data_IF_768932116573
#
_entry.id   IF_768932116573
#
_cell.length_a   1.000
_cell.length_b   1.000
_cell.length_c   1.000
_cell.angle_alpha   90.00
_cell.angle_beta   90.00
_cell.angle_gamma   90.00
#
_symmetry.space_group_name_H-M   'P 1'
#
loop_
_entity.id
_entity.type
_entity.pdbx_description
1 polymer ?
#
# COMPACT_ATOMS: atom_id res chain seq x y z
N UNK A 1 46.14 8.14 6.41
CA UNK A 1 45.72 7.46 7.13
C UNK A 1 45.16 7.61 7.75
N UNK A 2 44.06 7.17 8.52
CA UNK A 2 42.55 7.69 9.03
C UNK A 2 41.73 6.92 10.04
N UNK A 3 42.21 7.49 11.36
CA UNK A 3 41.41 6.93 12.62
C UNK A 3 40.55 6.93 12.51
N UNK A 4 39.45 7.72 13.88
CA UNK A 4 38.38 6.93 13.96
C UNK A 4 37.10 6.79 12.72
N UNK A 5 36.33 5.77 12.01
CA UNK A 5 35.62 5.28 11.50
C UNK A 5 34.48 5.32 11.40
N UNK A 6 32.86 5.26 11.12
CA UNK A 6 32.18 4.81 11.12
C UNK A 6 31.74 4.11 10.04
N UNK A 7 31.05 2.82 9.93
CA UNK A 7 31.09 2.04 9.21
C UNK A 7 29.69 1.23 8.46
N UNK A 8 29.22 1.31 7.34
CA UNK A 8 27.93 0.14 7.60
C UNK A 8 28.15 -1.09 6.89
N UNK A 9 27.72 -2.56 7.71
CA UNK A 9 27.81 -3.73 7.24
C UNK A 9 26.64 -3.83 6.40
N UNK A 10 26.70 -4.70 5.16
CA UNK A 10 25.50 -5.23 4.92
C UNK A 10 26.10 -6.66 4.52
N UNK A 11 24.97 -7.51 5.07
CA UNK A 11 25.29 -9.03 5.20
C UNK A 11 24.99 -9.16 3.83
N UNK A 12 25.01 -10.95 3.66
CA UNK A 12 24.77 -11.42 2.44
C UNK A 12 22.87 -11.72 3.07
N UNK A 13 22.55 -12.18 4.52
CA UNK A 13 20.87 -12.23 4.60
C UNK A 13 20.32 -10.90 4.74
N UNK A 14 20.40 -9.66 4.91
CA UNK A 14 20.04 -8.67 4.80
C UNK A 14 19.78 -8.87 2.84
N UNK A 15 20.84 -8.40 2.16
CA UNK A 15 20.42 -8.67 0.91
C UNK A 15 19.69 -9.83 0.63
N UNK A 16 19.23 -11.21 0.65
CA UNK A 16 18.26 -11.90 0.54
C UNK A 16 16.69 -10.96 1.02
N UNK A 17 16.85 -10.99 2.28
CA UNK A 17 15.84 -10.24 2.88
C UNK A 17 15.03 -9.01 2.11
N UNK A 18 16.07 -8.05 1.66
CA UNK A 18 15.70 -7.14 0.79
C UNK A 18 14.72 -7.36 -0.50
N UNK A 19 15.76 -8.26 -1.50
CA UNK A 19 15.71 -9.30 -2.24
C UNK A 19 13.81 -9.64 -2.29
N UNK A 20 14.06 -10.58 -1.58
CA UNK A 20 12.34 -11.25 -1.21
C UNK A 20 11.32 -10.30 -0.60
N UNK A 21 11.72 -9.27 0.00
CA UNK A 21 10.86 -8.51 0.27
C UNK A 21 10.29 -7.18 -0.83
N UNK A 22 10.89 -7.17 -1.35
CA UNK A 22 10.45 -6.35 -2.60
C UNK A 22 10.08 -7.36 -4.33
N UNK A 23 9.87 -8.35 -4.26
CA UNK A 23 10.07 -9.70 -4.95
C UNK A 23 8.45 -10.13 -4.97
N UNK A 24 8.05 -10.07 -3.19
CA UNK A 24 6.81 -10.92 -2.70
C UNK A 24 5.77 -9.43 -3.30
N UNK A 25 6.34 -8.20 -2.38
CA UNK A 25 5.42 -6.70 -3.17
C UNK A 25 4.89 -7.00 -4.55
N UNK A 26 6.09 -6.94 -5.57
CA UNK A 26 6.01 -6.78 -6.96
C UNK A 26 4.94 -8.30 -7.49
N UNK A 27 4.97 -9.18 -6.93
CA UNK A 27 3.83 -10.86 -7.09
C UNK A 27 2.77 -10.54 -6.31
N UNK A 28 2.95 -9.58 -5.39
CA UNK A 28 1.18 -9.29 -4.85
C UNK A 28 0.58 -8.38 -6.15
N UNK A 29 1.14 -7.28 -6.55
CA UNK A 29 0.77 -6.55 -7.21
C UNK A 29 0.69 -6.67 -8.64
N UNK A 30 1.20 -8.04 -8.99
CA UNK A 30 1.19 -8.10 -10.65
C UNK A 30 -0.07 -8.88 -10.85
N UNK A 31 -0.75 -10.31 -9.37
CA UNK A 31 -1.58 -10.92 -9.44
C UNK A 31 -2.89 -10.05 -9.18
N UNK A 32 -2.59 -8.79 -8.59
CA UNK A 32 -3.88 -7.75 -8.12
C UNK A 32 -4.27 -7.34 -9.72
N UNK A 33 -3.35 -6.84 -10.12
CA UNK A 33 -3.40 -6.41 -11.86
C UNK A 33 -4.34 -7.62 -12.61
N UNK A 34 -3.53 -9.01 -12.10
CA UNK A 34 -4.31 -10.17 -13.07
C UNK A 34 -5.56 -10.33 -12.84
N UNK A 35 -6.13 -10.41 -11.63
CA UNK A 35 -7.20 -10.87 -11.04
C UNK A 35 -7.89 -9.81 -11.15
N UNK A 36 -7.92 -8.59 -11.47
CA UNK A 36 -9.12 -7.45 -11.38
C UNK A 36 -9.06 -7.65 -13.22
N UNK A 37 -8.05 -7.69 -14.03
CA UNK A 37 -8.33 -7.87 -15.79
C UNK A 37 -9.14 -9.06 -15.91
N UNK A 38 -8.93 -9.95 -15.46
CA UNK A 38 -9.80 -11.49 -14.91
C UNK A 38 -10.86 -10.99 -14.81
N UNK A 39 -11.40 -10.93 -14.02
CA UNK A 39 -12.53 -9.90 -13.17
C UNK A 39 -13.05 -9.61 -14.34
N UNK A 40 -12.63 -8.15 -15.08
CA UNK A 40 -13.78 -7.74 -16.20
C UNK A 40 -13.55 -8.04 -17.75
N UNK A 41 -12.86 -9.00 -18.36
CA UNK A 41 -12.31 -9.87 -19.05
C UNK A 41 -11.77 -8.85 -20.08
N UNK A 42 -10.91 -8.08 -19.40
CA UNK A 42 -9.72 -6.83 -19.88
C UNK A 42 -8.67 -7.86 -19.93
N UNK A 43 -8.34 -9.08 -20.05
CA UNK A 43 -7.35 -9.83 -20.10
C UNK A 43 -6.58 -9.96 -21.16
N UNK A 44 -5.54 -9.57 -21.44
CA UNK A 44 -5.09 -9.54 -22.79
C UNK A 44 -3.50 -10.75 -23.06
N UNK A 45 -3.59 -11.60 -23.91
CA UNK A 45 -1.90 -12.30 -23.80
C UNK A 45 -0.62 -11.57 -23.68
N UNK A 46 -0.96 -9.84 -24.55
CA UNK A 46 0.04 -8.99 -24.74
C UNK A 46 0.68 -8.58 -22.88
N UNK A 47 -1.07 -8.20 -22.11
CA UNK A 47 -0.48 -7.78 -20.79
C UNK A 47 -0.30 -9.19 -19.90
N UNK A 48 -0.16 -10.62 -20.05
CA UNK A 48 -0.01 -11.74 -19.71
C UNK A 48 1.48 -11.62 -19.76
N UNK A 49 2.22 -11.70 -21.30
CA UNK A 49 3.56 -11.72 -21.37
C UNK A 49 4.30 -10.63 -20.77
N UNK A 50 3.99 -9.45 -20.78
CA UNK A 50 4.56 -8.48 -19.95
C UNK A 50 4.40 -8.72 -18.75
N UNK A 51 3.58 -9.09 -18.02
CA UNK A 51 3.78 -9.35 -16.28
C UNK A 51 4.58 -10.69 -16.28
N UNK A 52 4.85 -11.17 -16.69
CA UNK A 52 5.62 -13.03 -16.43
C UNK A 52 6.82 -12.40 -16.85
N UNK A 53 7.30 -11.40 -17.94
CA UNK A 53 9.01 -11.55 -18.21
C UNK A 53 9.43 -10.45 -17.48
N UNK A 54 8.57 -9.60 -16.38
CA UNK A 54 8.69 -8.57 -15.65
C UNK A 54 8.96 -9.27 -14.46
N UNK A 55 8.51 -10.19 -13.89
CA UNK A 55 8.89 -11.12 -12.85
C UNK A 55 9.45 -11.64 -12.91
N UNK A 56 10.05 -12.54 -13.98
CA UNK A 56 11.21 -13.34 -14.69
C UNK A 56 12.76 -12.35 -14.43
N UNK A 57 12.41 -11.34 -14.94
CA UNK A 57 13.68 -10.54 -14.77
C UNK A 57 14.06 -9.89 -13.58
N UNK A 58 13.22 -9.50 -12.76
CA UNK A 58 13.46 -9.41 -11.45
C UNK A 58 13.78 -10.39 -10.40
N UNK A 59 13.29 -12.09 -10.80
CA UNK A 59 13.93 -12.61 -10.11
C UNK A 59 15.14 -13.25 -10.53
N UNK A 60 15.52 -13.38 -11.64
CA UNK A 60 16.77 -13.36 -12.31
C UNK A 60 17.98 -12.55 -12.21
N UNK A 61 17.78 -11.09 -10.65
CA UNK A 61 18.80 -10.36 -11.07
C UNK A 61 19.43 -10.79 -9.27
N UNK A 62 20.69 -10.89 -9.52
CA UNK A 62 21.67 -11.41 -8.11
C UNK A 62 20.94 -10.67 -7.02
N UNK A 63 20.98 -11.03 -5.85
CA UNK A 63 20.94 -10.61 -4.52
C UNK A 63 22.10 -9.37 -4.25
N UNK A 64 23.01 -9.59 -5.10
CA UNK A 64 23.97 -8.67 -4.82
C UNK A 64 23.67 -7.50 -5.32
N UNK A 65 22.92 -7.06 -6.45
CA UNK A 65 22.49 -5.91 -6.94
C UNK A 65 20.87 -5.46 -6.13
N UNK A 66 20.85 -5.75 -4.93
CA UNK A 66 19.68 -5.69 -3.88
C UNK A 66 19.03 -3.80 -4.17
N UNK A 67 20.34 -2.56 -4.10
CA UNK A 67 20.06 -1.19 -4.31
C UNK A 67 19.59 -1.18 -5.67
N UNK A 68 19.70 -2.11 -6.73
CA UNK A 68 18.74 -1.71 -8.35
C UNK A 68 17.40 -2.02 -8.08
N UNK A 69 17.39 -3.72 -7.47
CA UNK A 69 16.24 -3.94 -7.10
C UNK A 69 15.27 -3.20 -6.12
N UNK A 70 15.87 -2.71 -5.24
CA UNK A 70 15.30 -1.77 -4.86
C UNK A 70 14.92 -0.43 -5.04
N UNK A 71 15.04 0.09 -6.18
CA UNK A 71 15.02 1.41 -6.91
C UNK A 71 14.00 0.99 -7.81
N UNK A 72 14.12 0.11 -8.40
CA UNK A 72 13.66 -0.32 -9.74
C UNK A 72 12.35 -1.05 -9.52
N UNK A 73 12.12 -2.04 -9.21
CA UNK A 73 10.97 -2.71 -8.16
C UNK A 73 10.15 -1.59 -8.04
N UNK A 74 10.25 -0.61 -7.05
CA UNK A 74 9.30 0.35 -6.48
C UNK A 74 8.89 1.38 -8.04
N UNK A 75 9.54 1.63 -8.60
CA UNK A 75 9.39 2.51 -9.93
C UNK A 75 7.94 1.23 -10.41
N UNK A 76 8.67 0.27 -10.44
CA UNK A 76 7.74 -1.04 -11.53
C UNK A 76 6.30 -1.14 -10.48
N UNK A 77 6.30 -1.07 -9.26
CA UNK A 77 5.42 -1.37 -8.77
C UNK A 77 3.99 0.00 -8.53
N UNK A 78 4.73 1.46 -8.70
CA UNK A 78 4.16 2.59 -8.80
C UNK A 78 3.34 2.66 -10.31
N UNK A 79 4.08 1.82 -11.17
CA UNK A 79 3.74 2.09 -13.12
C UNK A 79 2.36 0.67 -12.74
N UNK A 80 2.41 -0.08 -12.13
CA UNK A 80 1.26 -1.34 -11.85
C UNK A 80 0.52 -0.63 -11.46
N UNK A 81 0.36 0.10 -10.39
CA UNK A 81 -0.41 0.68 -9.49
C UNK A 81 -1.07 1.86 -10.75
N UNK A 82 -0.70 2.41 -11.82
CA UNK A 82 -0.98 3.36 -12.91
C UNK A 82 -1.89 2.49 -13.75
N UNK A 83 -1.47 1.68 -13.90
CA UNK A 83 -2.10 0.56 -15.01
C UNK A 83 -3.12 -0.39 -14.54
N UNK A 84 -3.47 -0.55 -12.70
CA UNK A 84 -4.48 -0.87 -12.18
C UNK A 84 -5.44 0.24 -12.09
N UNK A 85 -5.26 1.41 -11.99
CA UNK A 85 -6.18 2.46 -12.24
C UNK A 85 -6.57 3.10 -13.58
N UNK A 86 -5.57 2.99 -14.18
CA UNK A 86 -6.01 3.00 -16.00
C UNK A 86 -7.34 1.51 -16.21
N UNK A 87 -7.32 0.48 -16.08
CA UNK A 87 -8.20 -0.42 -15.70
C UNK A 87 -9.34 -0.11 -15.15
N UNK A 88 -9.26 0.52 -14.38
CA UNK A 88 -10.52 0.55 -13.03
C UNK A 88 -11.19 2.02 -13.79
N UNK A 89 -10.46 2.76 -14.45
CA UNK A 89 -11.16 4.29 -15.11
C UNK A 89 -11.74 3.09 -16.60
N UNK A 90 -11.41 2.82 -17.23
CA UNK A 90 -12.10 2.16 -18.73
C UNK A 90 -13.29 1.04 -17.91
N UNK A 91 -13.38 0.12 -16.55
CA UNK A 91 -14.37 -0.31 -16.05
C UNK A 91 -15.55 0.28 -15.59
N UNK A 92 -14.98 1.42 -14.81
CA UNK A 92 -15.63 2.77 -14.79
C UNK A 92 -16.77 3.10 -15.45
N UNK A 93 -15.74 3.97 -16.43
CA UNK A 93 -16.91 4.38 -17.83
C UNK A 93 -17.81 2.90 -18.64
N UNK A 94 -17.55 2.17 -18.31
CA UNK A 94 -18.49 0.79 -19.24
C UNK A 94 -19.35 0.94 -17.78
N UNK A 95 -19.17 0.65 -16.39
CA UNK A 95 -20.30 0.56 -15.72
C UNK A 95 -21.18 1.98 -15.52
N UNK A 96 -20.20 2.97 -15.57
CA UNK A 96 -21.14 4.25 -15.64
C UNK A 96 -22.28 4.64 -16.97
N UNK A 97 -21.81 4.31 -17.93
CA UNK A 97 -22.73 4.20 -19.26
C UNK A 97 -23.72 2.70 -19.27
N UNK A 98 -23.81 1.76 -18.50
CA UNK A 98 -24.74 1.21 -18.24
C UNK A 98 -25.49 1.46 -17.26
N UNK A 99 -25.45 1.97 -15.89
CA UNK A 99 -26.55 2.89 -15.48
C UNK A 99 -26.65 3.80 -16.11
N UNK A 100 -26.06 4.73 -16.79
CA UNK A 100 -27.14 6.03 -17.44
C UNK A 100 -27.84 5.26 -18.31
N UNK A 101 -27.41 4.41 -19.05
CA UNK A 101 -28.87 3.40 -20.12
C UNK A 101 -29.31 3.31 -19.14
N UNK A 102 -29.36 2.46 -17.84
CA UNK A 102 -30.50 1.93 -16.83
C UNK A 102 -31.88 3.34 -16.64
N UNK A 103 -30.99 3.67 -16.26
CA UNK A 103 -31.56 5.13 -15.56
C UNK A 103 -32.97 5.89 -17.02
N UNK A 104 -31.93 5.68 -17.69
CA UNK A 104 -32.85 6.49 -19.22
C UNK A 104 -33.74 5.77 -19.74
N UNK A 105 -33.49 4.49 -20.07
CA UNK A 105 -34.77 3.32 -20.14
C UNK A 105 -35.89 3.00 -18.86
N UNK A 106 -35.50 3.51 -17.39
CA UNK A 106 -36.45 2.98 -16.53
C UNK A 106 -36.90 4.36 -16.89
N UNK A 107 -36.90 5.75 -17.03
CA UNK A 107 -37.00 7.19 -17.17
C UNK A 107 -38.41 7.16 -18.18
N UNK A 108 -37.91 6.57 -19.70
CA UNK A 108 -38.63 6.17 -21.03
C UNK A 108 -40.08 5.10 -20.62
N UNK A 109 -39.75 3.83 -19.95
CA UNK A 109 -40.58 3.18 -19.49
C UNK A 109 -41.45 4.14 -18.96
N UNK A 110 -41.46 4.70 -17.68
CA UNK A 110 -42.69 5.21 -17.19
C UNK A 110 -43.33 6.71 -17.67
N UNK A 111 -42.83 6.85 -19.01
CA UNK A 111 -43.28 7.98 -19.65
C UNK A 111 -44.06 7.51 -20.53
N UNK A 112 -43.60 5.85 -21.03
CA UNK A 112 -44.38 5.18 -22.44
C UNK A 112 -45.34 4.44 -21.53
N UNK A 113 -45.50 4.30 -19.94
CA UNK A 113 -46.58 3.61 -18.95
C UNK A 113 -47.61 4.48 -19.11
N UNK A 114 -47.34 6.27 -18.80
CA UNK A 114 -48.03 7.08 -18.70
C UNK A 114 -49.07 7.79 -19.68
N UNK A 115 -48.27 7.46 -21.12
CA UNK A 115 -48.73 7.78 -22.97
C UNK A 115 -49.93 6.87 -22.69
N UNK A 116 -49.32 5.74 -22.50
CA UNK A 116 -50.03 4.33 -23.45
C UNK A 116 -51.20 4.33 -22.46
N UNK A 117 -51.35 4.63 -20.79
CA UNK A 117 -52.31 4.62 -20.36
C UNK A 117 -53.55 5.95 -20.62
N UNK A 118 -52.88 6.85 -20.92
CA UNK A 118 -53.57 8.01 -21.27
C UNK A 118 -54.58 7.93 -22.51
N UNK A 119 -54.10 7.29 -23.49
CA UNK A 119 -54.33 6.86 -24.49
C UNK A 119 -55.46 5.35 -24.49
N UNK A 120 -55.41 5.01 -23.55
CA UNK A 120 -56.18 3.69 -23.39
C UNK A 120 -56.03 2.35 -24.16
N UNK A 121 -54.49 2.66 -24.34
CA UNK A 121 -54.22 1.24 -25.28
C UNK A 121 -53.78 0.16 -24.21
N UNK A 122 -54.21 -1.14 -24.81
CA UNK A 122 -53.93 -2.11 -23.73
C UNK A 122 -52.38 -2.62 -24.02
N UNK A 123 -51.70 -2.77 -22.99
CA UNK A 123 -50.50 -2.74 -22.86
C UNK A 123 -49.92 -3.53 -21.42
N UNK A 124 -49.14 -4.91 -21.83
CA UNK A 124 -48.70 -5.87 -20.74
C UNK A 124 -47.73 -4.65 -19.76
N UNK A 125 -48.22 -4.95 -18.59
CA UNK A 125 -46.83 -3.88 -17.31
C UNK A 125 -46.23 -5.25 -17.12
N UNK A 126 -44.99 -4.58 -16.95
CA UNK A 126 -43.91 -5.23 -16.50
C UNK A 126 -43.09 -4.84 -15.22
N UNK A 127 -42.61 -5.68 -14.59
CA UNK A 127 -41.58 -4.94 -13.79
C UNK A 127 -40.26 -4.22 -13.95
N UNK A 128 -40.01 -3.77 -13.18
CA UNK A 128 -38.46 -2.53 -13.81
C UNK A 128 -37.44 -3.99 -12.87
N UNK A 129 -36.41 -4.13 -13.90
CA UNK A 129 -35.52 -5.31 -13.53
C UNK A 129 -34.76 -5.20 -11.78
N UNK A 130 -34.88 -5.90 -11.13
CA UNK A 130 -33.75 -5.71 -10.30
C UNK A 130 -32.13 -5.91 -10.49
N UNK A 131 -31.86 -6.15 -11.92
CA UNK A 131 -30.62 -6.71 -11.89
C UNK A 131 -29.98 -5.93 -13.64
N UNK A 132 -29.22 -4.85 -12.92
CA UNK A 132 -28.79 -3.96 -13.96
C UNK A 132 -27.99 -4.88 -15.28
N UNK A 133 -27.88 -5.46 -15.36
CA UNK A 133 -27.33 -6.62 -15.79
C UNK A 133 -27.58 -7.19 -16.91
N UNK A 134 -29.35 -7.23 -16.71
CA UNK A 134 -30.34 -7.43 -17.94
C UNK A 134 -31.11 -6.35 -18.17
N UNK A 135 -29.86 -5.50 -18.67
CA UNK A 135 -30.55 -3.79 -19.46
C UNK A 135 -30.49 -4.75 -20.74
N UNK A 136 -30.26 -5.49 -21.73
CA UNK A 136 -30.56 -5.64 -23.21
C UNK A 136 -31.73 -6.83 -23.43
N UNK A 137 -32.26 -7.44 -22.23
CA UNK A 137 -33.59 -7.48 -22.10
C UNK A 137 -34.74 -6.56 -21.88
N UNK A 138 -34.16 -5.91 -20.91
CA UNK A 138 -34.93 -4.67 -20.33
C UNK A 138 -35.53 -3.55 -21.50
N UNK A 139 -34.54 -3.45 -22.32
CA UNK A 139 -33.94 -2.66 -23.72
C UNK A 139 -35.50 -3.06 -24.83
N UNK A 140 -35.10 -4.54 -24.78
CA UNK A 140 -36.10 -4.73 -25.92
C UNK A 140 -37.34 -4.91 -25.29
N UNK A 141 -37.80 -5.26 -23.99
CA UNK A 141 -39.41 -4.75 -23.80
C UNK A 141 -39.94 -3.58 -23.83
N UNK A 142 -39.18 -2.26 -23.40
CA UNK A 142 -39.53 -1.05 -23.45
C UNK A 142 -39.29 -0.75 -25.20
N UNK A 143 -38.54 -1.04 -26.14
CA UNK A 143 -38.68 -0.75 -27.36
C UNK A 143 -40.09 -1.50 -27.77
N UNK A 144 -40.87 -3.05 -27.58
CA UNK A 144 -41.88 -3.21 -27.54
C UNK A 144 -43.00 -2.05 -27.24
N UNK A 145 -42.83 -1.47 -26.40
CA UNK A 145 -44.15 -0.25 -25.89
C UNK A 145 -43.88 0.60 -26.54
N UNK A 146 -42.54 0.83 -26.93
CA UNK A 146 -42.95 2.43 -28.00
C UNK A 146 -43.21 2.33 -29.06
N UNK A 147 -42.96 1.14 -29.77
CA UNK A 147 -43.46 0.38 -31.36
C UNK A 147 -44.67 0.44 -30.86
N UNK A 148 -45.48 -0.14 -29.92
CA UNK A 148 -46.96 -0.07 -29.83
C UNK A 148 -47.54 1.40 -29.60
N UNK A 149 -47.27 2.26 -28.91
CA UNK A 149 -47.40 3.47 -28.90
C UNK A 149 -47.54 4.39 -30.32
N UNK A 150 -46.27 3.49 -31.29
CA UNK A 150 -45.97 4.24 -32.41
C UNK A 150 -47.40 3.65 -33.60
N UNK A 151 -47.03 2.36 -33.77
CA UNK A 151 -48.22 1.54 -34.23
C UNK A 151 -49.51 2.57 -34.13
N UNK A 152 -50.01 2.54 -32.66
CA UNK A 152 -51.29 3.45 -32.24
C UNK A 152 -51.53 4.94 -32.66
N UNK A 153 -50.21 5.40 -32.81
CA UNK A 153 -50.61 6.90 -33.14
C UNK A 153 -49.91 7.31 -34.50
N UNK A 154 -50.17 5.71 -35.55
CA UNK A 154 -49.67 5.99 -37.02
C UNK A 154 -51.68 5.72 -37.91
N UNK A 155 -52.20 5.17 -36.91
CA UNK A 155 -53.72 4.85 -37.38
C UNK A 155 -54.45 6.29 -37.12
N UNK A 156 -53.76 7.27 -36.44
CA UNK A 156 -54.66 8.08 -36.35
C UNK A 156 -53.94 9.55 -37.63
N UNK A 157 -54.39 9.22 -38.79
CA UNK A 157 -53.34 9.77 -39.99
C UNK A 157 -54.38 11.46 -40.70
N UNK A 158 -54.39 11.83 -39.61
CA UNK A 158 -54.71 13.66 -39.52
C UNK A 158 -54.40 14.31 -38.36
N UNK A 159 -52.47 15.01 -38.98
CA UNK A 159 -52.38 16.07 -38.04
C UNK A 159 -53.54 16.74 -38.05
N UNK A 160 -54.06 17.00 -36.93
CA UNK A 160 -54.86 18.10 -36.79
C UNK A 160 -54.19 19.95 -37.00
N UNK A 161 -55.20 20.32 -37.18
CA UNK A 161 -54.65 21.88 -37.98
C UNK A 161 -53.99 22.84 -37.12
N UNK A 162 -54.04 22.40 -35.60
CA UNK A 162 -52.84 22.91 -34.38
C UNK A 162 -51.92 22.36 -34.68
N UNK A 163 -51.52 21.10 -34.80
CA UNK A 163 -50.20 20.40 -35.03
C UNK A 163 -50.06 20.41 -36.40
N UNK A 164 -50.46 20.74 -37.38
CA UNK A 164 -49.55 21.17 -38.24
C UNK A 164 -49.22 22.97 -38.52
N UNK A 165 -49.94 23.62 -37.67
CA UNK A 165 -49.23 24.99 -37.37
C UNK A 165 -48.00 24.87 -36.30
N UNK A 166 -48.26 24.50 -35.45
CA UNK A 166 -46.92 23.93 -34.15
C UNK A 166 -45.37 23.57 -35.31
N UNK A 167 -45.84 22.48 -36.22
CA UNK A 167 -45.05 21.55 -36.68
C UNK A 167 -44.67 22.81 -38.24
N UNK A 168 -45.17 23.37 -38.64
CA UNK A 168 -44.64 24.78 -39.75
C UNK A 168 -44.10 25.77 -38.66
N UNK A 169 -43.96 26.32 -37.60
CA UNK A 169 -43.72 27.41 -36.43
C UNK A 169 -42.08 26.66 -36.25
N UNK A 170 -42.34 25.40 -35.74
CA UNK A 170 -41.02 24.68 -34.99
C UNK A 170 -40.14 24.32 -36.65
N UNK A 171 -40.75 24.11 -37.76
CA UNK A 171 -39.27 23.88 -38.95
C UNK A 171 -39.00 25.57 -39.54
N UNK A 172 -39.65 26.39 -39.28
CA UNK A 172 -39.07 27.49 -39.43
C UNK A 172 -38.71 28.48 -38.68
N UNK A 173 -38.38 27.62 -37.51
CA UNK A 173 -37.10 27.77 -36.23
C UNK A 173 -37.49 28.94 -35.32
N UNK A 174 -39.03 28.77 -35.11
CA UNK A 174 -39.57 30.09 -34.08
C UNK A 174 -39.79 28.90 -33.04
N UNK A 175 -38.36 29.12 -32.38
CA UNK A 175 -37.87 28.41 -30.58
C UNK A 175 -38.91 29.15 -29.50
N UNK A 176 -40.10 29.06 -28.95
CA UNK A 176 -40.50 29.90 -28.28
C UNK A 176 -39.98 29.78 -26.29
N UNK A 177 -38.90 29.08 -26.62
CA UNK A 177 -37.76 29.68 -25.59
C UNK A 177 -36.08 29.16 -25.84
N UNK A 178 -35.31 29.56 -25.71
CA UNK A 178 -33.95 29.69 -26.32
C UNK A 178 -33.72 28.54 -25.32
N UNK A 179 -32.74 27.73 -25.68
CA UNK A 179 -32.33 26.29 -25.30
C UNK A 179 -31.80 26.89 -23.87
N UNK A 180 -31.19 28.05 -23.84
CA UNK A 180 -29.90 28.80 -22.52
C UNK A 180 -31.29 29.36 -21.54
N UNK A 181 -32.02 30.30 -22.22
CA UNK A 181 -32.89 30.64 -21.36
C UNK A 181 -33.89 29.51 -20.20
N UNK A 182 -34.26 28.41 -20.89
CA UNK A 182 -35.07 27.20 -20.46
C UNK A 182 -33.72 26.41 -19.31
N UNK A 183 -32.67 26.40 -19.98
CA UNK A 183 -31.19 26.51 -19.13
C UNK A 183 -31.39 26.79 -17.88
N UNK A 184 -31.25 28.20 -17.79
CA UNK A 184 -31.17 28.92 -16.58
C UNK A 184 -31.93 28.61 -15.74
N UNK A 185 -33.20 28.36 -16.21
CA UNK A 185 -34.58 28.55 -15.06
C UNK A 185 -34.74 27.32 -13.95
N UNK A 186 -33.44 26.39 -14.59
CA UNK A 186 -33.67 24.88 -13.73
C UNK A 186 -33.51 25.34 -12.42
N UNK A 187 -33.99 24.72 -11.70
CA UNK A 187 -33.96 25.03 -10.14
C UNK A 187 -32.15 24.71 -9.71
N UNK A 188 -31.61 24.89 -9.21
CA UNK A 188 -29.84 24.91 -9.07
C UNK A 188 -29.90 23.71 -7.75
N UNK A 189 -30.88 23.61 -7.78
CA UNK A 189 -30.62 22.72 -6.01
C UNK A 189 -30.78 21.27 -6.45
N UNK A 190 -29.63 20.35 -6.74
CA UNK A 190 -29.39 18.90 -6.75
C UNK A 190 -30.58 18.22 -6.21
N UNK A 191 -31.90 17.29 -7.05
CA UNK A 191 -32.87 17.37 -5.58
C UNK A 191 -32.09 16.09 -4.45
N UNK A 192 -32.62 15.68 -3.72
CA UNK A 192 -32.09 14.94 -2.66
C UNK A 192 -31.88 13.27 -3.24
N UNK A 193 -33.08 13.00 -4.51
CA UNK A 193 -33.23 11.68 -4.74
C UNK A 193 -31.93 11.29 -5.61
N UNK A 194 -31.61 12.94 -6.07
CA UNK A 194 -30.21 12.91 -7.43
C UNK A 194 -28.94 12.54 -6.21
N UNK A 195 -29.09 12.98 -5.43
CA UNK A 195 -28.08 12.60 -4.54
C UNK A 195 -27.63 11.58 -4.32
N UNK A 196 -28.99 10.73 -3.60
CA UNK A 196 -28.81 9.34 -3.17
C UNK A 196 -28.85 8.54 -4.98
N UNK A 197 -29.72 8.53 -5.92
CA UNK A 197 -28.76 8.20 -7.26
C UNK A 197 -27.37 8.19 -7.55
N UNK A 198 -26.73 9.41 -6.86
CA UNK A 198 -25.33 9.67 -7.29
C UNK A 198 -24.78 8.18 -6.42
N UNK A 199 -24.94 8.42 -5.00
CA UNK A 199 -24.32 7.44 -4.17
C UNK A 199 -24.62 5.89 -4.72
N UNK A 200 -25.26 5.48 -4.98
CA UNK A 200 -25.71 4.20 -5.43
C UNK A 200 -25.08 4.16 -6.69
N UNK A 201 -25.21 5.11 -7.53
CA UNK A 201 -24.26 5.11 -9.49
C UNK A 201 -22.80 4.33 -8.31
N UNK A 202 -22.30 5.32 -7.26
CA UNK A 202 -20.97 5.06 -7.27
C UNK A 202 -20.86 3.78 -6.16
N UNK A 203 -21.79 2.75 -5.34
CA UNK A 203 -21.85 1.81 -5.01
C UNK A 203 -21.88 0.95 -5.90
N UNK A 204 -22.36 1.24 -7.58
CA UNK A 204 -22.61 -0.07 -8.72
C UNK A 204 -21.08 0.59 -9.27
N UNK A 205 -20.62 1.16 -9.40
CA UNK A 205 -18.81 1.50 -9.74
C UNK A 205 -18.17 0.87 -9.25
N UNK A 206 -18.50 0.69 -7.60
CA UNK A 206 -17.10 0.44 -6.59
C UNK A 206 -17.28 -1.17 -6.38
N UNK A 207 -18.17 -1.86 -7.17
CA UNK A 207 -18.67 -3.36 -7.40
C UNK A 207 -18.87 -4.21 -6.11
N UNK A 208 -19.30 -3.51 -5.30
CA UNK A 208 -21.20 -3.62 -4.26
C UNK A 208 -21.69 -4.96 -4.82
N UNK A 209 -21.90 -5.68 -4.04
CA UNK A 209 -23.23 -6.87 -4.37
C UNK A 209 -24.52 -6.18 -5.22
N UNK A 210 -25.07 -6.65 -5.91
CA UNK A 210 -26.13 -6.36 -6.62
C UNK A 210 -27.22 -6.33 -5.60
N UNK A 211 -27.47 -7.23 -4.90
CA UNK A 211 -28.18 -7.42 -4.01
C UNK A 211 -28.23 -6.64 -3.00
N UNK A 212 -26.91 -5.60 -2.56
CA UNK A 212 -27.53 -4.83 -1.50
C UNK A 212 -28.10 -3.26 -1.88
N UNK A 213 -27.31 -3.31 -3.46
CA UNK A 213 -27.28 -1.78 -4.19
C UNK A 213 -29.16 -2.13 -4.64
N UNK A 214 -29.73 -3.14 -4.69
CA UNK A 214 -31.53 -3.39 -4.61
C UNK A 214 -31.78 -3.32 -3.24
N UNK A 215 -31.22 -3.85 -2.45
CA UNK A 215 -31.95 -3.32 -0.84
C UNK A 215 -32.13 -1.88 -1.07
N UNK A 216 -30.86 -1.15 -1.17
CA UNK A 216 -31.67 0.06 -1.12
C UNK A 216 -32.34 0.55 -2.21
N UNK A 217 -32.52 0.02 -3.62
CA UNK A 217 -33.19 0.44 -4.24
C UNK A 217 -34.57 0.67 -4.04
N UNK A 218 -34.83 -0.56 -3.28
CA UNK A 218 -36.52 -1.41 -2.72
C UNK A 218 -36.74 -0.35 -1.80
N UNK A 219 -35.93 0.00 -0.87
CA UNK A 219 -35.83 1.16 0.21
C UNK A 219 -36.58 2.34 -0.30
N UNK A 220 -35.99 2.58 -1.44
CA UNK A 220 -36.21 4.20 -2.14
C UNK A 220 -37.38 4.21 -2.66
N UNK A 221 -38.00 2.79 -3.00
CA UNK A 221 -39.55 2.69 -3.52
C UNK A 221 -40.64 3.15 -2.78
N UNK A 222 -39.81 2.56 -1.46
CA UNK A 222 -41.05 2.07 -0.37
C UNK A 222 -40.95 4.01 0.09
N UNK A 223 -40.53 4.69 0.07
CA UNK A 223 -40.66 5.83 0.57
C UNK A 223 -41.94 6.45 0.05
N UNK A 224 -42.81 7.38 0.68
CA UNK A 224 -43.64 8.18 0.07
C UNK A 224 -43.55 9.71 0.08
N UNK A 225 -43.59 9.81 -1.11
CA UNK A 225 -43.56 11.31 -1.44
C UNK A 225 -44.50 12.20 -0.27
N UNK A 226 -45.03 11.90 -0.02
CA UNK A 226 -46.29 12.74 0.97
C UNK A 226 -45.71 12.79 2.40
N UNK A 227 -45.14 11.81 2.95
CA UNK A 227 -44.18 11.93 4.20
C UNK A 227 -44.05 13.19 4.43
N UNK A 228 -44.03 13.67 5.72
CA UNK A 228 -43.54 14.96 6.10
C UNK A 228 -41.75 14.98 6.29
N UNK A 229 -41.62 13.71 6.43
CA UNK A 229 -40.06 13.33 6.72
C UNK A 229 -39.07 12.91 5.11
N UNK A 230 -40.15 12.71 4.31
CA UNK A 230 -39.39 12.24 3.05
C UNK A 230 -38.10 12.65 2.68
N UNK A 231 -37.81 14.06 2.92
CA UNK A 231 -36.48 14.77 2.45
C UNK A 231 -35.78 14.05 3.79
N UNK A 232 -35.57 14.07 5.16
CA UNK A 232 -34.80 13.40 6.21
C UNK A 232 -34.39 12.04 6.10
N UNK A 233 -35.43 11.56 5.50
CA UNK A 233 -35.27 9.50 5.08
C UNK A 233 -34.08 9.90 3.77
N UNK A 234 -34.77 10.93 2.61
CA UNK A 234 -33.74 10.40 2.01
C UNK A 234 -31.91 10.34 2.40
N UNK A 235 -31.91 11.82 3.03
CA UNK A 235 -30.83 12.12 3.53
C UNK A 235 -30.17 11.18 4.35
N UNK A 236 -30.60 10.29 5.88
CA UNK A 236 -30.57 9.31 6.29
C UNK A 236 -30.02 8.26 5.14
N UNK A 237 -30.66 7.92 3.94
CA UNK A 237 -30.38 6.72 3.03
C UNK A 237 -29.13 6.93 2.42
N UNK A 238 -29.09 8.41 2.06
CA UNK A 238 -27.90 8.79 1.54
C UNK A 238 -26.52 8.78 2.49
N UNK A 239 -26.97 8.90 3.41
CA UNK A 239 -25.63 8.92 4.55
C UNK A 239 -25.51 7.31 4.37
N UNK A 240 -25.93 6.28 4.85
CA UNK A 240 -26.33 4.81 4.86
C UNK A 240 -25.67 4.15 3.37
N UNK A 241 -25.97 4.65 2.63
CA UNK A 241 -25.02 3.97 1.65
C UNK A 241 -24.02 4.42 1.50
N UNK A 242 -23.02 5.99 1.30
CA UNK A 242 -22.34 6.58 1.78
C UNK A 242 -21.04 5.89 2.53
N UNK A 243 -21.62 5.36 4.06
CA UNK A 243 -20.62 4.95 4.39
C UNK A 243 -20.52 3.25 4.80
N UNK A 244 -21.32 2.72 4.18
CA UNK A 244 -21.62 1.49 3.53
C UNK A 244 -20.27 1.12 2.56
N UNK A 245 -20.29 2.06 1.27
CA UNK A 245 -19.53 1.93 0.36
C UNK A 245 -18.25 2.40 0.53
N UNK A 246 -17.80 3.39 1.55
CA UNK A 246 -16.82 3.51 2.32
C UNK A 246 -15.99 2.20 2.82
N UNK A 247 -16.96 2.40 3.91
CA UNK A 247 -16.76 0.66 4.77
C UNK A 247 -16.17 -0.41 3.81
N UNK A 248 -16.29 -0.68 2.54
CA UNK A 248 -16.44 -1.95 1.78
C UNK A 248 -14.93 -1.62 0.98
N UNK A 249 -15.00 -0.57 0.99
CA UNK A 249 -13.91 -0.15 -0.09
C UNK A 249 -12.63 -0.08 0.98
N UNK A 250 -12.51 0.35 2.29
CA UNK A 250 -11.29 0.48 3.14
C UNK A 250 -10.99 -1.09 3.38
N UNK A 251 -12.37 -2.16 3.60
CA UNK A 251 -12.30 -3.92 3.95
C UNK A 251 -11.78 -3.98 2.94
N UNK A 252 -11.65 -4.08 1.52
CA UNK A 252 -10.96 -4.57 0.24
C UNK A 252 -9.61 -4.25 0.46
N UNK A 253 -9.05 -2.76 0.47
CA UNK A 253 -7.75 -2.17 0.76
C UNK A 253 -7.02 -3.09 1.52
N UNK A 254 -7.64 -2.73 3.30
CA UNK A 254 -6.96 -3.80 4.03
C UNK A 254 -6.55 -5.05 3.93
N UNK A 255 -7.67 -5.77 3.40
CA UNK A 255 -7.72 -7.39 2.82
C UNK A 255 -6.04 -7.37 1.88
N UNK A 256 -6.41 -6.42 0.81
CA UNK A 256 -4.86 -6.42 -0.30
C UNK A 256 -3.75 -6.29 0.48
N UNK A 257 -3.54 -5.27 1.52
CA UNK A 257 -2.64 -5.22 2.48
C UNK A 257 -1.97 -6.34 3.17
N UNK A 258 -3.13 -6.85 4.16
CA UNK A 258 -3.18 -7.75 4.57
C UNK A 258 -2.65 -8.99 4.39
N UNK A 259 -2.90 -9.55 3.06
CA UNK A 259 -2.79 -10.73 1.83
C UNK A 259 -1.07 -10.60 1.63
N UNK A 260 -0.69 -8.93 1.14
CA UNK A 260 0.78 -8.69 1.47
C UNK A 260 1.57 -8.75 2.50
N UNK A 261 1.04 -8.83 3.45
CA UNK A 261 1.88 -8.65 4.86
C UNK A 261 2.09 -9.86 4.83
N UNK A 262 1.28 -10.50 5.28
CA UNK A 262 1.07 -12.43 5.25
C UNK A 262 2.26 -13.40 4.07
N UNK A 263 2.00 -12.73 3.29
CA UNK A 263 3.07 -13.09 2.12
C UNK A 263 4.18 -12.77 2.48
N UNK A 264 4.62 -11.65 3.04
CA UNK A 264 5.61 -11.32 3.25
C UNK A 264 6.29 -12.09 4.32
N UNK A 265 5.55 -12.29 5.29
CA UNK A 265 6.16 -13.34 6.43
C UNK A 265 6.38 -14.81 6.07
N UNK A 266 5.57 -15.16 5.16
CA UNK A 266 5.66 -16.46 4.60
C UNK A 266 7.22 -16.56 4.00
N UNK A 267 7.58 -15.59 3.69
CA UNK A 267 9.07 -15.31 2.61
C UNK A 267 10.07 -15.29 3.84
N UNK A 268 9.82 -15.35 5.38
CA UNK A 268 11.02 -15.37 6.11
C UNK A 268 11.58 -17.29 6.19
N UNK A 269 10.83 -17.86 5.55
CA UNK A 269 11.18 -19.23 5.54
C UNK A 269 10.61 -19.58 7.59
N UNK A 270 9.67 -19.34 8.19
CA UNK A 270 9.68 -19.67 9.64
C UNK A 270 8.93 -19.98 9.29
N UNK A 271 7.93 -21.06 10.49
CA UNK A 271 6.58 -21.76 10.54
C UNK A 271 6.47 -21.39 11.34
N UNK A 272 5.04 -20.65 11.36
CA UNK A 272 5.00 -19.67 12.17
C UNK A 272 3.17 -19.65 12.28
N UNK A 273 2.82 -20.34 13.20
CA UNK A 273 1.27 -21.25 13.40
C UNK A 273 0.31 -20.05 13.29
N UNK A 274 0.43 -18.83 13.39
CA UNK A 274 -0.49 -17.79 13.16
C UNK A 274 -0.85 -17.65 11.61
N UNK A 275 -0.11 -17.64 10.32
CA UNK A 275 -0.43 -17.18 9.32
C UNK A 275 -1.94 -18.12 8.87
N UNK A 276 -1.53 -19.26 9.11
CA UNK A 276 -2.94 -20.07 8.98
C UNK A 276 -4.51 -19.63 9.20
N UNK A 277 -4.05 -18.65 10.41
CA UNK A 277 -5.76 -18.06 11.41
C UNK A 277 -5.49 -16.78 10.58
N UNK A 278 -4.70 -15.97 10.09
CA UNK A 278 -4.58 -14.52 9.35
C UNK A 278 -5.12 -15.00 7.84
N UNK A 279 -4.85 -15.72 7.42
CA UNK A 279 -5.59 -16.37 5.81
C UNK A 279 -7.02 -16.86 6.07
N UNK A 280 -7.60 -17.16 6.90
CA UNK A 280 -9.14 -17.73 7.15
C UNK A 280 -9.59 -16.42 7.53
N UNK A 281 -8.79 -15.31 8.28
CA UNK A 281 -9.51 -13.92 8.31
C UNK A 281 -9.67 -12.78 7.29
N UNK A 282 -8.94 -13.04 5.94
CA UNK A 282 -9.15 -12.69 4.75
C UNK A 282 -10.52 -12.58 4.15
N UNK A 283 -11.21 -14.19 4.77
CA UNK A 283 -12.59 -14.09 4.15
C UNK A 283 -13.67 -13.78 4.87
N UNK A 284 -12.85 -13.09 6.22
CA UNK A 284 -14.41 -12.17 7.13
C UNK A 284 -14.43 -10.85 7.22
N UNK A 285 -15.55 -10.08 6.95
CA UNK A 285 -16.20 -8.88 6.85
C UNK A 285 -15.86 -8.09 7.79
N UNK A 286 -15.01 -8.34 8.84
CA UNK A 286 -15.00 -7.31 10.17
C UNK A 286 -13.36 -6.49 9.48
N UNK A 287 -14.22 -5.08 10.05
CA UNK A 287 -12.74 -3.98 9.24
C UNK A 287 -11.82 -4.30 10.52
N UNK A 288 -11.94 -4.14 11.59
CA UNK A 288 -11.42 -3.95 12.70
C UNK A 288 -10.38 -4.49 12.82
N UNK A 289 -11.04 -6.00 13.54
CA UNK A 289 -9.92 -7.25 13.22
C UNK A 289 -8.98 -7.26 11.94
N UNK A 290 -9.29 -7.14 10.80
CA UNK A 290 -8.29 -6.93 9.43
C UNK A 290 -7.00 -5.76 9.72
N UNK A 291 -7.65 -4.63 9.94
CA UNK A 291 -6.56 -3.88 10.36
C UNK A 291 -5.88 -4.39 11.85
N UNK A 292 -6.46 -4.14 12.96
CA UNK A 292 -5.60 -5.03 14.24
C UNK A 292 -4.66 -5.88 13.44
N UNK A 293 -4.95 -7.05 12.87
CA UNK A 293 -4.58 -7.89 11.87
C UNK A 293 -2.82 -7.33 11.11
N UNK A 294 -3.91 -6.60 10.41
CA UNK A 294 -2.61 -5.85 9.70
C UNK A 294 -1.56 -5.03 9.95
N UNK A 295 -1.49 -4.49 11.13
CA UNK A 295 -0.80 -3.61 12.15
C UNK A 295 0.14 -4.87 12.70
N UNK A 296 -0.20 -5.86 13.38
CA UNK A 296 0.50 -7.42 14.36
C UNK A 296 1.35 -7.42 13.05
N UNK A 297 0.81 -7.91 11.89
CA UNK A 297 1.80 -8.71 10.68
C UNK A 297 2.96 -7.42 10.02
N UNK A 298 2.54 -6.45 9.85
CA UNK A 298 3.52 -5.32 9.62
C UNK A 298 4.69 -5.02 10.64
N UNK A 299 4.46 -5.00 11.73
CA UNK A 299 4.85 -4.76 13.17
C UNK A 299 6.11 -6.52 13.75
N UNK A 300 5.24 -7.86 13.31
CA UNK A 300 6.13 -9.11 13.04
C UNK A 300 7.33 -8.98 12.18
N UNK A 301 7.03 -8.71 10.76
CA UNK A 301 8.00 -8.77 10.06
C UNK A 301 8.93 -7.69 10.30
N UNK A 302 8.88 -6.31 10.66
CA UNK A 302 9.95 -5.49 10.96
C UNK A 302 10.58 -6.26 11.92
N UNK A 303 10.19 -6.61 12.91
CA UNK A 303 10.65 -6.71 14.00
C UNK A 303 11.76 -8.51 13.62
N UNK A 304 11.41 -9.44 13.56
CA UNK A 304 11.49 -10.46 12.96
C UNK A 304 13.02 -10.56 11.85
N UNK A 305 12.39 -9.41 10.88
CA UNK A 305 13.54 -9.04 9.95
C UNK A 305 14.61 -8.84 10.28
N UNK A 306 14.65 -7.43 11.53
CA UNK A 306 15.83 -6.81 11.55
C UNK A 306 16.54 -7.39 13.17
N UNK A 307 15.41 -8.79 13.51
CA UNK A 307 16.47 -9.56 14.64
C UNK A 307 17.14 -10.49 13.65
N UNK A 308 17.10 -11.22 12.62
CA UNK A 308 17.63 -11.51 11.68
C UNK A 308 18.91 -11.00 11.41
N UNK A 309 18.82 -9.48 10.97
CA UNK A 309 19.90 -8.96 10.03
C UNK A 309 20.85 -8.49 11.69
N UNK A 310 20.39 -8.26 12.49
CA UNK A 310 21.21 -8.06 13.82
C UNK A 310 22.06 -9.00 14.60
N UNK A 311 21.60 -10.32 14.37
CA UNK A 311 22.25 -11.67 14.50
C UNK A 311 23.29 -11.92 13.55
N UNK A 312 23.03 -11.85 12.50
CA UNK A 312 23.41 -11.80 11.09
C UNK A 312 24.86 -10.99 11.39
N UNK A 313 24.71 -9.68 11.19
CA UNK A 313 26.02 -8.77 11.68
C UNK A 313 26.58 -8.96 13.04
N UNK A 314 25.95 -9.71 14.24
CA UNK A 314 26.82 -9.98 14.85
C UNK A 314 27.62 -11.05 15.07
N UNK A 315 26.98 -12.02 14.64
CA UNK A 315 28.17 -13.04 13.60
C UNK A 315 29.34 -12.88 13.08
N UNK A 316 29.32 -11.77 12.50
CA UNK A 316 30.00 -12.22 11.29
C UNK A 316 30.91 -11.17 11.92
N UNK A 317 30.77 -9.95 12.24
CA UNK A 317 32.00 -8.90 12.99
C UNK A 317 32.76 -10.09 13.96
N UNK A 318 31.86 -10.83 14.85
CA UNK A 318 32.25 -12.13 16.11
C UNK A 318 33.93 -12.48 15.12
N UNK A 319 33.17 -13.10 14.32
CA UNK A 319 34.32 -13.88 13.53
C UNK A 319 35.03 -13.16 12.77
N UNK A 320 35.13 -12.07 12.76
CA UNK A 320 36.23 -11.38 11.84
C UNK A 320 37.63 -10.41 13.06
N UNK A 321 36.67 -10.18 14.21
CA UNK A 321 37.55 -9.86 15.16
C UNK A 321 38.27 -10.89 15.88
N UNK A 322 37.54 -12.15 16.27
CA UNK A 322 38.72 -13.03 16.34
C UNK A 322 39.80 -13.76 15.45
N UNK A 323 39.16 -13.51 14.19
CA UNK A 323 40.05 -14.09 12.80
C UNK A 323 41.41 -12.70 13.16
N UNK A 324 41.07 -11.43 13.72
CA UNK A 324 41.97 -10.68 13.32
C UNK A 324 43.24 -11.00 14.79
N UNK A 325 43.06 -11.50 15.74
CA UNK A 325 43.34 -11.95 17.42
C UNK A 325 42.74 -11.00 18.51
N UNK A 326 41.49 -10.42 18.25
CA UNK A 326 40.98 -9.66 19.21
C UNK A 326 39.98 -11.08 20.42
N UNK A 327 40.40 -11.03 21.88
CA UNK A 327 39.51 -11.48 22.79
C UNK A 327 38.56 -11.25 22.64
N UNK A 328 36.96 -11.71 22.10
CA UNK A 328 35.69 -11.11 22.53
C UNK A 328 34.88 -12.33 23.17
N UNK A 329 34.82 -12.42 24.65
CA UNK A 329 33.70 -13.27 25.01
C UNK A 329 32.56 -13.12 24.86
N UNK A 330 31.50 -13.85 25.71
CA UNK A 330 30.59 -14.00 25.56
C UNK A 330 29.12 -12.78 26.40
N UNK A 331 29.93 -13.10 27.85
CA UNK A 331 29.33 -11.72 28.71
C UNK A 331 29.82 -10.21 28.01
N UNK A 332 30.70 -10.00 26.60
CA UNK A 332 30.66 -8.70 26.29
C UNK A 332 29.69 -8.80 24.77
N UNK A 333 28.81 -9.94 24.58
CA UNK A 333 27.91 -9.69 23.44
C UNK A 333 26.97 -8.89 24.02
N UNK A 334 26.47 -9.62 24.86
CA UNK A 334 25.14 -9.07 25.78
C UNK A 334 25.39 -7.57 26.37
N UNK A 335 26.98 -7.62 26.76
CA UNK A 335 27.08 -6.22 26.95
C UNK A 335 27.19 -4.90 25.70
N UNK A 336 27.26 -5.38 24.65
CA UNK A 336 27.08 -4.98 23.31
C UNK A 336 26.36 -4.87 23.14
N UNK A 337 24.47 -5.31 23.00
CA UNK A 337 23.22 -4.94 22.39
C UNK A 337 22.61 -3.79 24.11
N UNK A 338 23.36 -4.16 25.26
CA UNK A 338 22.96 -3.35 26.43
C UNK A 338 23.29 -1.88 26.64
N UNK A 339 24.99 -1.51 26.32
CA UNK A 339 25.00 -0.28 26.73
C UNK A 339 25.05 0.18 24.61
N UNK A 340 25.15 -0.66 24.06
CA UNK A 340 25.11 -0.12 22.39
C UNK A 340 27.25 0.23 22.12
N UNK A 341 27.89 -0.27 22.95
CA UNK A 341 29.32 -0.38 22.74
C UNK A 341 30.31 -1.63 23.60
N UNK A 342 31.01 -1.86 22.69
CA UNK A 342 32.10 -3.37 22.63
C UNK A 342 33.38 -2.58 22.97
N UNK A 343 33.63 -2.68 23.87
CA UNK A 343 35.48 -2.48 23.92
C UNK A 343 36.04 -3.95 24.03
N UNK A 344 37.50 -4.01 22.80
CA UNK A 344 38.25 -5.47 22.74
C UNK A 344 39.59 -4.87 22.50
N UNK A 345 40.49 -6.21 23.52
CA UNK A 345 42.01 -6.17 23.12
C UNK A 345 42.54 -7.48 22.28
N UNK A 346 43.34 -6.92 21.93
CA UNK A 346 44.50 -8.27 21.50
C UNK A 346 45.03 -9.00 22.34
N UNK A 347 45.52 -8.35 22.90
CA UNK A 347 46.49 -8.90 24.40
C UNK A 347 45.71 -8.21 25.74
N UNK A 348 46.02 -9.23 26.68
CA UNK A 348 45.75 -8.86 28.15
C UNK A 348 46.69 -7.65 28.75
N UNK A 349 47.94 -7.42 28.17
CA UNK A 349 48.66 -6.58 28.66
C UNK A 349 48.77 -5.49 28.25
N UNK A 350 47.92 -5.26 26.92
CA UNK A 350 48.31 -3.91 25.81
C UNK A 350 47.41 -2.41 26.46
N UNK A 351 48.28 -1.74 26.25
CA UNK A 351 48.03 -0.39 26.73
C UNK A 351 46.86 0.46 26.06
N UNK A 352 46.28 -0.28 24.71
CA UNK A 352 45.48 0.05 24.06
C UNK A 352 44.72 -0.87 23.62
N UNK A 353 43.50 -0.31 23.61
CA UNK A 353 42.28 -1.31 22.92
C UNK A 353 41.02 -0.94 21.74
N UNK A 354 40.45 -1.56 21.38
CA UNK A 354 39.39 -0.84 20.64
C UNK A 354 38.00 -0.81 20.54
N UNK A 355 37.34 0.23 20.68
CA UNK A 355 35.92 0.36 20.97
C UNK A 355 35.18 0.65 19.97
N UNK A 356 34.05 -0.49 19.76
CA UNK A 356 32.82 -0.61 18.80
C UNK A 356 31.98 0.12 19.40
N UNK A 357 31.24 1.41 19.07
CA UNK A 357 29.91 2.21 19.54
C UNK A 357 28.62 1.38 18.34
N UNK A 358 27.60 1.29 18.42
CA UNK A 358 26.44 0.68 17.93
C UNK A 358 25.95 1.28 18.59
N UNK A 359 24.09 1.99 17.61
CA UNK A 359 23.04 1.52 17.80
C UNK A 359 22.85 0.29 18.33
N UNK A 360 21.55 -0.10 18.55
CA UNK A 360 21.23 -1.78 18.89
C UNK A 360 20.88 -2.49 17.35
N UNK A 361 20.60 -1.65 16.24
CA UNK A 361 19.96 -2.57 15.17
C UNK A 361 21.69 -3.17 14.55
N UNK A 362 22.87 -2.44 14.79
CA UNK A 362 23.88 -2.95 14.39
C UNK A 362 24.26 -2.10 12.86
N UNK A 363 23.34 -1.50 12.34
CA UNK A 363 23.18 -0.72 11.14
C UNK A 363 24.24 0.25 10.82
N UNK A 364 25.33 0.98 12.10
CA UNK A 364 26.11 1.82 11.95
C UNK A 364 27.16 1.40 12.56
N UNK A 365 28.67 1.68 13.13
CA UNK A 365 29.34 1.29 13.93
C UNK A 365 30.47 2.06 13.52
N UNK A 366 30.92 2.51 14.65
CA UNK A 366 31.55 3.51 14.87
C UNK A 366 32.87 2.96 15.44
N UNK A 367 34.25 2.58 14.59
CA UNK A 367 35.21 2.47 15.33
C UNK A 367 36.03 3.22 16.07
N UNK A 368 37.09 3.02 17.12
CA UNK A 368 37.91 4.06 17.32
C UNK A 368 39.00 3.20 18.36
N UNK A 369 40.37 4.02 18.52
CA UNK A 369 41.37 3.21 19.40
C UNK A 369 41.06 3.96 20.87
N UNK A 370 41.37 3.44 21.60
CA UNK A 370 40.79 3.93 23.20
C UNK A 370 42.10 3.18 23.90
N UNK A 371 42.30 4.10 25.10
CA UNK A 371 43.80 3.53 25.88
C UNK A 371 43.27 3.92 27.05
N UNK A 372 44.57 2.74 27.82
CA UNK A 372 43.82 2.09 29.51
C UNK A 372 44.30 3.71 29.94
N UNK A 373 43.55 3.54 30.71
CA UNK A 373 43.35 5.20 31.81
C UNK A 373 44.15 4.79 32.73
N UNK A 374 44.42 3.49 33.60
CA UNK A 374 45.06 3.32 34.60
C UNK A 374 46.67 3.15 34.40
N UNK A 375 46.68 3.27 32.78
CA UNK A 375 48.77 3.29 32.42
C UNK A 375 48.87 4.60 31.44
N UNK A 376 48.00 5.51 32.15
CA UNK A 376 48.18 7.08 31.01
C UNK A 376 50.17 7.44 31.03
N UNK A 377 50.74 7.16 32.05
CA UNK A 377 51.65 7.59 32.48
C UNK A 377 52.67 6.81 31.08
N UNK A 378 52.48 5.53 30.74
CA UNK A 378 53.27 4.74 29.85
C UNK A 378 53.03 5.55 28.30
N UNK A 379 52.10 6.58 28.05
CA UNK A 379 51.58 6.46 27.02
C UNK A 379 52.15 8.38 26.25
N UNK A 380 52.22 8.46 25.33
CA UNK A 380 52.23 9.87 24.62
C UNK A 380 51.47 9.86 23.57
N UNK A 381 51.63 11.10 22.84
CA UNK A 381 50.92 11.29 21.81
C UNK A 381 51.49 10.80 20.59
N UNK A 382 52.77 10.81 20.24
CA UNK A 382 53.54 10.02 19.05
C UNK A 382 53.05 8.28 19.72
N UNK A 383 52.94 7.51 20.51
CA UNK A 383 52.71 6.76 20.41
C UNK A 383 51.15 6.36 20.35
N UNK A 384 50.25 7.30 20.88
CA UNK A 384 48.79 7.30 20.72
C UNK A 384 48.72 7.32 19.02
N UNK A 385 49.27 8.11 17.95
CA UNK A 385 49.39 8.25 16.77
C UNK A 385 49.25 7.17 16.17
N UNK A 386 50.59 6.55 17.02
CA UNK A 386 51.07 5.23 16.15
C UNK A 386 50.26 4.35 15.86
N UNK A 387 49.66 3.96 17.25
CA UNK A 387 48.82 2.91 17.51
C UNK A 387 47.63 3.31 16.81
N UNK A 388 46.86 4.74 16.53
CA UNK A 388 45.61 4.60 15.52
C UNK A 388 46.22 4.13 14.01
N UNK A 389 47.69 4.18 13.74
CA UNK A 389 47.80 4.38 12.47
C UNK A 389 48.17 2.39 12.57
N UNK A 390 48.71 1.66 13.32
CA UNK A 390 48.29 0.40 13.65
C UNK A 390 47.06 -0.15 13.52
N UNK A 391 46.58 0.83 13.67
CA UNK A 391 44.59 0.03 13.89
C UNK A 391 44.01 0.39 12.35
N UNK A 392 44.49 1.50 11.20
CA UNK A 392 44.22 1.83 10.13
C UNK A 392 44.44 0.11 9.58
N UNK A 393 45.79 -0.64 9.50
CA UNK A 393 46.09 -1.70 8.68
C UNK A 393 45.25 -2.80 9.32
N UNK A 394 45.06 -2.99 10.72
CA UNK A 394 44.37 -3.57 11.24
C UNK A 394 42.70 -4.00 10.71
N UNK A 395 42.64 -2.64 10.87
CA UNK A 395 41.19 -2.86 10.28
C UNK A 395 40.88 -2.84 8.48
N UNK A 396 42.14 -2.91 7.39
CA UNK A 396 42.37 -3.05 6.32
C UNK A 396 42.04 -4.40 6.40
N UNK A 397 42.52 -5.55 7.51
CA UNK A 397 42.16 -7.01 7.59
C UNK A 397 41.45 -7.28 7.90
N UNK A 398 40.59 -6.31 8.67
CA UNK A 398 39.20 -6.94 9.31
C UNK A 398 38.10 -6.76 7.81
N UNK A 399 38.60 -5.52 7.42
CA UNK A 399 37.70 -5.42 6.47
C UNK A 399 38.20 -6.07 4.76
N UNK A 400 39.15 -7.10 4.90
CA UNK A 400 39.40 -8.25 3.90
C UNK A 400 38.47 -9.30 4.35
N UNK A 401 38.58 -9.55 5.37
CA UNK A 401 38.14 -11.20 5.85
C UNK A 401 36.57 -10.73 5.86
N UNK A 402 35.96 -9.40 6.27
CA UNK A 402 34.52 -9.56 6.01
C UNK A 402 33.97 -9.62 4.76
N UNK A 403 34.96 -9.09 3.89
CA UNK A 403 34.50 -9.10 2.34
C UNK A 403 34.61 -10.70 1.56
N UNK A 404 35.63 -11.35 2.38
CA UNK A 404 36.28 -12.79 2.07
C UNK A 404 34.77 -13.48 2.31
N UNK A 405 33.76 -13.16 3.32
CA UNK A 405 32.79 -13.50 3.72
C UNK A 405 31.56 -13.06 2.89
N UNK A 406 32.10 -12.65 1.76
CA UNK A 406 30.94 -11.82 1.00
C UNK A 406 29.93 -10.20 1.20
N UNK A 407 30.24 -10.30 2.36
CA UNK A 407 29.68 -8.86 3.55
C UNK A 407 30.19 -7.58 2.54
N UNK A 408 29.22 -6.98 2.36
CA UNK A 408 29.46 -5.08 1.99
C UNK A 408 30.12 -3.90 3.33
N UNK A 409 31.46 -3.59 2.86
CA UNK A 409 31.53 -2.50 3.94
C UNK A 409 31.37 -1.13 3.22
N UNK A 410 31.05 -0.26 3.78
CA UNK A 410 30.72 1.11 3.61
C UNK A 410 31.02 1.76 4.51
N UNK A 411 32.35 3.02 4.02
CA UNK A 411 32.76 3.77 4.92
C UNK A 411 32.27 5.38 5.20
N UNK A 412 30.74 5.75 5.83
CA UNK A 412 30.90 6.71 6.05
C UNK A 412 31.42 7.67 6.56
N UNK A 413 32.30 7.62 7.19
CA UNK A 413 33.19 8.67 7.74
C UNK A 413 34.77 8.59 8.10
N UNK A 414 35.64 9.34 8.19
CA UNK A 414 37.11 8.35 8.20
C UNK A 414 37.29 9.78 8.88
N UNK A 415 38.57 9.89 10.01
CA UNK A 415 39.36 11.06 10.12
C UNK A 415 40.69 10.75 10.07
N UNK A 416 41.48 11.83 10.04
CA UNK A 416 43.00 11.73 10.49
C UNK A 416 43.53 10.73 11.52
N UNK A 417 44.49 10.08 11.41
CA UNK A 417 45.13 9.38 12.33
C UNK A 417 45.44 10.54 13.57
N UNK A 418 45.48 10.53 14.80
CA UNK A 418 46.57 11.39 15.16
C UNK A 418 45.31 12.73 15.61
N UNK A 419 44.55 13.28 15.23
CA UNK A 419 43.21 14.41 15.09
C UNK A 419 42.70 14.54 16.07
N UNK A 420 42.07 13.44 16.90
CA UNK A 420 41.13 13.32 18.01
C UNK A 420 41.88 13.05 18.94
N UNK A 421 41.97 13.47 20.49
CA UNK A 421 42.54 12.73 21.49
C UNK A 421 42.24 10.91 21.93
N UNK A 422 42.89 10.18 21.87
CA UNK A 422 42.52 8.98 22.17
C UNK A 422 41.48 9.30 23.59
N UNK A 423 40.68 8.16 23.49
CA UNK A 423 39.31 7.96 24.45
C UNK A 423 40.23 7.30 25.83
N UNK A 424 40.20 7.68 27.04
CA UNK A 424 40.43 7.06 28.45
C UNK A 424 39.90 5.95 28.69
N UNK A 425 40.01 4.61 28.85
CA UNK A 425 38.95 3.88 29.57
C UNK A 425 39.64 2.82 30.51
N UNK A 426 39.04 2.13 31.40
CA UNK A 426 39.82 1.32 32.22
C UNK A 426 40.14 0.17 31.77
N UNK A 427 40.95 -0.14 30.99
CA UNK A 427 41.28 -1.41 30.69
C UNK A 427 41.06 -2.34 31.57
N UNK A 428 39.99 -2.91 32.23
CA UNK A 428 40.58 -3.88 33.37
C UNK A 428 40.67 -5.60 32.20
N UNK A 429 40.61 -6.81 32.82
CA UNK A 429 40.88 -7.95 32.63
C UNK A 429 39.36 -8.60 31.42
N UNK A 430 37.96 -7.62 31.49
CA UNK A 430 37.22 -7.99 31.05
C UNK A 430 36.23 -7.36 31.17
N UNK A 431 35.50 -6.12 30.41
CA UNK A 431 34.73 -5.61 30.54
C UNK A 431 34.47 -4.20 31.72
N UNK A 432 34.37 -2.61 31.01
CA UNK A 432 34.00 -1.63 32.14
C UNK A 432 32.39 -1.10 32.16
N UNK A 433 31.53 -1.40 32.85
CA UNK A 433 30.37 -0.74 32.79
C UNK A 433 30.17 0.72 32.96
N UNK A 434 29.44 1.69 32.12
CA UNK A 434 29.30 2.64 31.62
C UNK A 434 28.63 3.53 32.94
N UNK A 435 29.21 4.33 33.80
CA UNK A 435 28.50 5.04 34.87
C UNK A 435 27.53 5.93 34.03
N UNK A 436 26.41 5.52 33.96
CA UNK A 436 25.40 6.71 33.72
C UNK A 436 25.07 7.73 35.25
N UNK A 437 25.46 8.81 34.74
CA UNK A 437 25.82 10.09 35.29
C UNK A 437 24.00 10.59 35.25
N UNK A 438 23.46 9.81 36.15
CA UNK A 438 22.17 10.31 36.27
C UNK A 438 22.16 11.57 37.22
N UNK A 439 21.91 12.98 36.00
CA UNK A 439 21.85 13.99 36.52
C UNK A 439 20.70 14.49 37.61
N UNK A 440 20.56 13.94 39.14
CA UNK A 440 19.72 14.73 39.90
C UNK A 440 19.11 15.83 39.67
N UNK A 441 17.93 16.29 39.09
CA UNK A 441 17.27 17.80 38.97
C UNK A 441 16.78 17.95 40.72
N UNK A 442 18.33 18.81 40.83
CA UNK A 442 17.73 19.28 42.03
C UNK A 442 15.98 19.85 42.41
N UNK A 443 15.07 19.30 43.13
CA UNK A 443 13.67 20.10 43.20
C UNK A 443 14.21 21.05 43.88
N UNK A 444 13.94 22.81 43.38
CA UNK A 444 13.57 23.44 43.91
C UNK A 444 12.17 24.36 43.91
#
# INVERSE_FOLDING_TARGET
MSGPKVIRIVTPAERKLIKQRWLTRLKNKIEQVKAYAIKHNMFTEELQAALDETLEYYQNISKDNYKKIEREVSGQIEFLDKEKKNLVKKVVKIRTSKWESFKNLKSTYNELRFLLKNKNIDFQNFDIPSNINEIEVYRKKVDYLYNLLKEASFDSQTLTDEQKAIQERLSSGDSLLSVQKWRSNRPKVISRLKKLENALKEMYISEISQNKIQEFMDCCTELDEEDPNYDLLLDSLTIQVAEFSKNQLALREAKEELKTAIDQLGSLELNLNFIDKWTVLLNSDNLDDIKDTLEKAKYLYTEISEKIIVETRRKAIKKALQNAGYEVNDTMETAWVENGSLVVKKAKSSLYGVEFMSPKNLSRIQARVIADKNRSHERSPKLDKNQEEVWCDEFHDIKAILESQNLSIVIDKAEEAGLVKLKEVNLGDGYVKKEVKTKKRKKL
#
